data_IF_691457342977
#
_entry.id   IF_691457342977
#
_cell.length_a   1.000
_cell.length_b   1.000
_cell.length_c   1.000
_cell.angle_alpha   90.00
_cell.angle_beta   90.00
_cell.angle_gamma   90.00
#
_symmetry.space_group_name_H-M   'P 1'
#
loop_
_entity.id
_entity.type
_entity.pdbx_description
1 polymer ?
#
# COMPACT_ATOMS: atom_id res chain seq x y z
N UNK A 1 14.89 -10.87 21.97
CA UNK A 1 14.92 -9.88 20.71
C UNK A 1 14.21 -8.63 21.51
N UNK A 2 14.72 -7.62 21.81
CA UNK A 2 15.04 -6.44 22.78
C UNK A 2 13.81 -5.36 21.79
N UNK A 3 12.49 -5.34 22.45
CA UNK A 3 11.69 -4.43 21.15
C UNK A 3 12.28 -3.45 21.39
N UNK A 4 12.39 -3.02 20.00
CA UNK A 4 13.36 -0.92 19.99
C UNK A 4 11.59 -0.34 20.29
N UNK A 5 12.24 0.41 21.74
CA UNK A 5 10.63 1.47 21.69
C UNK A 5 10.85 2.99 21.71
N UNK A 6 10.15 3.34 20.45
CA UNK A 6 10.35 4.65 19.68
C UNK A 6 9.91 5.81 21.06
N UNK A 7 10.90 6.85 21.62
CA UNK A 7 10.41 7.75 22.57
C UNK A 7 10.58 8.81 21.75
N UNK A 8 11.23 9.47 20.70
CA UNK A 8 10.79 10.74 19.94
C UNK A 8 10.17 10.53 18.68
N UNK A 9 9.14 10.84 17.82
CA UNK A 9 8.04 10.96 16.60
C UNK A 9 8.32 12.72 16.18
N UNK A 10 7.83 12.71 15.13
CA UNK A 10 7.26 14.39 14.43
C UNK A 10 5.06 14.11 14.79
N UNK A 11 5.43 15.59 15.11
CA UNK A 11 4.18 16.00 14.84
C UNK A 11 3.16 15.54 13.70
N UNK A 12 3.59 16.67 12.69
CA UNK A 12 3.86 16.68 11.36
C UNK A 12 4.60 15.64 10.08
N UNK A 13 4.35 15.21 9.52
CA UNK A 13 5.38 14.59 8.50
C UNK A 13 5.17 14.79 7.15
N UNK A 14 6.02 15.35 6.24
CA UNK A 14 5.48 15.95 4.73
C UNK A 14 5.72 14.54 4.07
N UNK A 15 4.83 14.45 3.24
CA UNK A 15 4.48 13.32 2.00
C UNK A 15 5.43 14.10 1.01
N UNK A 16 6.56 13.12 1.12
CA UNK A 16 7.41 13.24 -0.31
C UNK A 16 7.86 11.74 -0.80
N UNK A 17 7.16 10.31 -0.11
CA UNK A 17 7.08 9.26 -1.34
C UNK A 17 6.15 8.61 -0.92
N UNK A 18 5.32 7.99 -1.57
CA UNK A 18 4.06 7.50 -1.37
C UNK A 18 3.99 6.17 -2.61
N UNK A 19 3.68 5.17 -2.05
CA UNK A 19 3.55 4.32 -2.83
C UNK A 19 1.87 4.05 -3.32
N UNK A 20 1.46 3.92 -4.15
CA UNK A 20 0.15 3.41 -4.66
C UNK A 20 0.08 2.08 -5.41
N UNK A 21 -1.03 1.59 -4.96
CA UNK A 21 -1.19 0.20 -5.67
C UNK A 21 -2.77 -0.15 -5.31
N UNK A 22 -3.85 0.14 -5.82
CA UNK A 22 -5.49 0.57 -5.64
C UNK A 22 -6.06 -0.76 -6.89
N UNK A 23 -7.18 -1.33 -6.71
CA UNK A 23 -7.79 -2.21 -7.49
C UNK A 23 -8.53 -1.44 -7.30
N UNK A 24 -9.71 -0.39 -6.98
CA UNK A 24 -10.81 0.56 -6.97
C UNK A 24 -10.02 1.90 -7.44
N UNK A 25 -9.99 2.70 -8.62
CA UNK A 25 -9.45 3.39 -8.72
C UNK A 25 -10.37 5.30 -8.69
N UNK A 26 -11.54 4.58 -7.81
CA UNK A 26 -12.54 6.07 -7.77
C UNK A 26 -12.03 6.93 -6.71
N UNK A 27 -11.75 7.97 -6.98
CA UNK A 27 -11.15 9.31 -6.52
C UNK A 27 -9.43 9.41 -6.93
N UNK A 28 -9.07 8.35 -7.63
CA UNK A 28 -7.91 8.42 -7.57
C UNK A 28 -7.19 10.00 -8.60
N UNK A 29 -7.92 10.13 -9.46
CA UNK A 29 -7.42 10.94 -10.48
C UNK A 29 -7.79 12.86 -9.62
N UNK A 30 -8.41 13.03 -8.81
CA UNK A 30 -8.43 13.76 -8.28
C UNK A 30 -7.32 14.20 -6.95
N UNK A 31 -7.45 12.82 -6.10
CA UNK A 31 -6.05 12.64 -5.30
C UNK A 31 -4.47 12.80 -5.44
N UNK A 32 -4.11 12.45 -6.61
CA UNK A 32 -3.09 12.20 -7.60
C UNK A 32 -2.97 13.52 -8.02
N UNK A 33 -4.10 14.16 -8.71
CA UNK A 33 -3.77 15.38 -9.17
C UNK A 33 -3.67 16.79 -8.56
N UNK A 34 -4.02 16.79 -6.74
CA UNK A 34 -3.80 17.79 -6.18
C UNK A 34 -2.21 17.54 -5.02
N UNK A 35 -2.32 15.83 -4.90
CA UNK A 35 -1.04 15.57 -4.19
C UNK A 35 0.04 16.08 -4.87
N UNK A 36 0.38 16.63 -6.15
CA UNK A 36 1.04 16.54 -7.13
C UNK A 36 1.22 18.43 -7.27
N UNK A 37 -0.11 18.89 -7.04
CA UNK A 37 -0.37 20.51 -6.98
C UNK A 37 0.36 20.99 -5.45
N UNK A 38 0.01 20.18 -4.37
CA UNK A 38 0.60 20.36 -3.32
C UNK A 38 1.75 20.38 -3.26
N UNK A 39 2.47 19.46 -3.61
CA UNK A 39 3.88 18.70 -3.20
C UNK A 39 4.60 18.69 -4.93
N UNK A 40 4.98 19.33 -5.53
CA UNK A 40 5.49 19.34 -6.80
C UNK A 40 6.79 17.90 -6.91
N UNK A 41 7.22 17.98 -5.67
CA UNK A 41 8.52 17.27 -5.70
C UNK A 41 8.34 15.62 -5.54
N UNK A 42 7.00 15.58 -4.80
CA UNK A 42 6.40 13.94 -4.60
C UNK A 42 6.57 13.09 -5.23
N UNK A 43 7.59 11.99 -5.24
CA UNK A 43 7.52 10.65 -5.40
C UNK A 43 6.29 9.54 -5.76
N UNK A 44 5.87 9.46 -6.71
CA UNK A 44 4.94 8.49 -6.78
C UNK A 44 5.46 7.11 -7.18
N UNK A 45 5.33 5.91 -6.38
CA UNK A 45 6.03 4.74 -6.79
C UNK A 45 4.61 4.07 -7.18
N UNK A 46 5.03 3.34 -8.04
CA UNK A 46 3.28 2.22 -8.54
C UNK A 46 3.49 1.28 -9.31
N UNK A 47 2.62 0.10 -9.98
CA UNK A 47 2.76 -0.78 -10.77
C UNK A 47 1.53 -1.18 -11.41
N UNK A 48 1.67 -1.95 -12.34
CA UNK A 48 0.63 -3.05 -12.88
C UNK A 48 -0.59 -1.51 -13.14
N UNK A 49 -1.57 -1.89 -13.57
CA UNK A 49 -3.21 -1.34 -13.76
C UNK A 49 -3.15 0.03 -12.87
N UNK A 50 -2.58 0.37 -11.78
CA UNK A 50 -2.52 1.84 -10.94
C UNK A 50 -1.32 2.45 -11.33
N UNK A 51 0.02 2.13 -12.16
CA UNK A 51 0.78 3.03 -12.34
C UNK A 51 0.00 3.09 -14.20
N UNK A 52 -0.66 2.80 -14.88
CA UNK A 52 -1.14 2.97 -15.71
C UNK A 52 -1.93 3.91 -15.89
N UNK A 53 -2.70 3.92 -14.80
CA UNK A 53 -3.79 5.02 -14.17
C UNK A 53 -3.21 6.44 -14.00
N UNK A 54 -2.06 6.13 -12.75
CA UNK A 54 -1.70 7.42 -12.39
C UNK A 54 -0.92 8.18 -13.85
N UNK A 55 -0.12 7.94 -14.64
CA UNK A 55 0.45 8.08 -15.76
C UNK A 55 -0.62 8.87 -16.75
N UNK A 56 -1.37 8.23 -17.23
CA UNK A 56 -3.13 9.44 -17.66
C UNK A 56 -3.45 10.29 -17.05
N UNK A 57 -3.58 10.20 -15.67
CA UNK A 57 -3.79 10.92 -14.93
C UNK A 57 -2.96 12.42 -14.71
N UNK A 58 -1.33 11.89 -15.16
CA UNK A 58 -0.34 13.00 -14.61
C UNK A 58 -0.14 13.78 -15.93
N UNK A 59 -0.45 13.00 -16.56
CA UNK A 59 0.10 13.35 -18.30
C UNK A 59 1.85 13.55 -18.35
N UNK A 60 2.30 15.16 -18.80
CA UNK A 60 3.89 14.99 -19.32
C UNK A 60 4.60 15.36 -17.55
N UNK A 61 3.29 15.34 -16.90
CA UNK A 61 3.96 14.85 -15.24
C UNK A 61 4.24 14.11 -14.74
N UNK A 62 3.80 13.10 -15.45
CA UNK A 62 4.35 11.58 -15.14
C UNK A 62 6.00 11.18 -14.90
N UNK A 63 6.85 11.74 -15.94
CA UNK A 63 8.00 11.31 -15.96
C UNK A 63 8.67 12.47 -14.86
N UNK A 64 8.25 12.96 -14.12
CA UNK A 64 9.01 13.89 -12.97
C UNK A 64 8.58 13.59 -11.57
N UNK A 65 7.59 12.56 -11.50
CA UNK A 65 6.73 12.59 -10.57
C UNK A 65 6.65 10.90 -9.93
N UNK A 66 6.29 10.32 -11.19
CA UNK A 66 5.89 8.66 -11.41
C UNK A 66 7.07 8.38 -11.43
N UNK A 67 7.19 6.84 -10.37
CA UNK A 67 8.33 5.93 -10.74
C UNK A 67 7.80 4.28 -11.00
N UNK A 68 8.02 3.40 -11.64
CA UNK A 68 7.47 2.07 -11.63
C UNK A 68 8.27 1.14 -10.45
N UNK A 69 7.48 1.15 -9.75
CA UNK A 69 8.18 -0.16 -8.74
C UNK A 69 9.28 -0.80 -9.05
N UNK A 70 9.24 -1.81 -10.31
CA UNK A 70 10.19 -2.52 -10.67
C UNK A 70 11.69 -1.58 -11.06
N UNK A 71 11.33 -0.39 -11.37
CA UNK A 71 12.60 0.59 -11.28
C UNK A 71 13.30 1.13 -10.50
N UNK A 72 12.27 1.64 -9.50
CA UNK A 72 12.81 1.42 -7.75
C UNK A 72 13.46 0.51 -6.83
N UNK A 73 13.00 -1.00 -7.40
CA UNK A 73 13.64 -2.21 -6.16
C UNK A 73 14.77 -3.33 -7.58
N UNK A 74 14.55 -2.81 -8.37
CA UNK A 74 15.37 -3.12 -9.29
C UNK A 74 15.27 -4.79 -9.87
N UNK A 75 13.71 -5.31 -9.20
CA UNK A 75 13.38 -6.50 -9.39
C UNK A 75 12.65 -6.94 -10.69
N UNK A 76 13.08 -8.30 -11.34
CA UNK A 76 12.47 -8.24 -12.62
C UNK A 76 11.03 -8.72 -12.55
N UNK A 77 10.22 -8.40 -13.65
CA UNK A 77 8.61 -8.70 -13.68
C UNK A 77 8.82 -10.24 -13.76
N UNK A 78 8.16 -10.92 -12.13
CA UNK A 78 7.55 -12.11 -12.33
C UNK A 78 6.78 -12.44 -13.24
N UNK A 79 6.33 -13.50 -13.86
CA UNK A 79 5.36 -13.89 -14.56
C UNK A 79 3.98 -14.05 -13.83
N UNK A 80 2.83 -13.34 -14.29
CA UNK A 80 1.47 -13.02 -13.53
C UNK A 80 1.46 -11.98 -12.61
N UNK A 81 2.96 -11.67 -12.26
CA UNK A 81 2.79 -10.61 -11.26
C UNK A 81 3.09 -10.73 -9.51
N UNK A 82 3.21 -12.36 -9.55
CA UNK A 82 3.12 -12.78 -8.38
C UNK A 82 4.02 -12.35 -6.86
N UNK A 83 4.87 -11.55 -7.30
CA UNK A 83 5.90 -10.88 -6.88
C UNK A 83 6.57 -9.42 -6.98
N UNK A 84 5.38 -7.98 -6.68
CA UNK A 84 5.99 -7.13 -7.17
C UNK A 84 6.49 -6.26 -6.00
N UNK A 85 5.84 -6.32 -4.67
CA UNK A 85 5.79 -5.39 -3.73
C UNK A 85 6.81 -5.85 -2.45
N UNK A 86 6.85 -7.31 -2.42
CA UNK A 86 7.95 -8.12 -1.43
C UNK A 86 8.91 -7.81 -1.67
N UNK A 87 9.33 -6.87 -1.53
CA UNK A 87 10.92 -6.35 -1.65
C UNK A 87 11.47 -5.78 -0.58
N UNK A 88 12.51 -5.81 0.01
CA UNK A 88 13.12 -5.47 0.92
C UNK A 88 13.28 -4.08 1.02
N UNK A 89 13.13 -3.39 -0.21
CA UNK A 89 13.92 -1.89 -0.05
C UNK A 89 12.18 -1.12 0.07
N UNK A 90 11.08 -1.83 -0.07
CA UNK A 90 10.10 -1.08 0.35
C UNK A 90 9.62 -1.29 2.17
N UNK A 91 9.78 -2.50 2.03
CA UNK A 91 9.87 -2.91 3.44
C UNK A 91 11.04 -2.03 4.73
N UNK A 92 11.55 -2.03 4.34
CA UNK A 92 12.91 -1.14 4.68
C UNK A 92 12.77 0.65 4.23
N UNK A 93 12.15 0.80 3.75
CA UNK A 93 11.70 2.12 3.57
C UNK A 93 10.16 2.65 4.71
N UNK A 94 9.43 1.50 4.84
CA UNK A 94 7.80 1.45 5.44
C UNK A 94 8.18 1.72 6.58
N UNK A 95 9.22 0.62 7.36
CA UNK A 95 9.08 0.34 8.58
C UNK A 95 10.45 0.82 9.15
N UNK A 96 11.14 1.79 9.06
CA UNK A 96 12.38 2.29 9.30
C UNK A 96 11.75 3.69 10.35
N UNK A 97 12.66 4.44 11.07
CA UNK A 97 11.97 5.19 12.43
C UNK A 97 12.95 6.65 11.98
N UNK A 98 12.36 7.44 12.03
CA UNK A 98 13.10 8.81 11.84
C UNK A 98 14.61 9.00 12.55
N UNK A 99 14.49 8.87 14.37
CA UNK A 99 15.19 9.02 15.29
C UNK A 99 16.13 7.81 15.19
N UNK A 100 16.00 6.56 14.77
CA UNK A 100 16.68 5.37 14.84
C UNK A 100 17.94 5.40 14.24
N UNK A 101 19.60 5.57 14.43
CA UNK A 101 20.46 5.99 13.55
C UNK A 101 20.81 4.46 13.32
N UNK A 102 21.06 3.10 13.69
CA UNK A 102 21.14 2.03 12.87
C UNK A 102 20.11 2.08 11.73
N UNK A 103 18.80 2.47 11.97
CA UNK A 103 17.69 2.24 11.03
C UNK A 103 17.98 3.29 9.61
N UNK A 104 18.80 4.59 9.77
CA UNK A 104 19.13 5.46 9.24
C UNK A 104 20.49 4.83 8.31
N UNK A 105 21.51 4.20 8.89
CA UNK A 105 22.33 3.61 8.39
C UNK A 105 22.16 2.36 7.52
N UNK A 106 21.39 1.44 7.61
CA UNK A 106 20.26 0.66 7.11
C UNK A 106 19.78 0.88 5.55
N UNK A 107 18.93 2.50 5.49
CA UNK A 107 18.52 3.13 4.82
C UNK A 107 19.96 3.74 3.53
N UNK A 108 20.61 4.37 4.16
CA UNK A 108 21.92 4.73 3.24
C UNK A 108 22.71 3.66 2.46
N UNK A 109 23.26 2.32 3.35
CA UNK A 109 23.66 1.35 2.58
C UNK A 109 23.11 0.72 1.99
N UNK A 110 21.88 0.30 1.89
CA UNK A 110 20.66 -0.32 1.08
C UNK A 110 20.19 0.79 -0.37
N UNK A 111 20.41 2.10 0.16
CA UNK A 111 20.14 3.20 -1.18
C UNK A 111 18.13 3.05 -0.82
N UNK A 112 17.51 2.50 -0.07
CA UNK A 112 16.00 2.75 0.02
C UNK A 112 15.41 3.94 0.80
N UNK A 113 14.60 4.05 0.21
CA UNK A 113 13.95 5.69 0.37
C UNK A 113 12.71 5.99 1.41
N UNK A 114 12.64 6.54 2.09
CA UNK A 114 11.35 6.66 2.97
C UNK A 114 10.29 6.45 2.10
N UNK A 115 9.76 5.84 2.86
CA UNK A 115 7.36 6.02 2.02
C UNK A 115 7.12 6.27 3.46
N UNK A 116 6.41 7.52 2.91
CA UNK A 116 5.49 8.45 3.98
C UNK A 116 3.45 8.18 3.84
N UNK A 117 3.35 7.44 2.83
CA UNK A 117 2.28 6.89 2.31
C UNK A 117 1.99 5.94 1.95
N UNK A 118 1.26 5.16 1.99
CA UNK A 118 0.60 3.51 1.26
C UNK A 118 -0.93 4.15 0.96
N UNK A 119 -1.13 4.06 -0.48
CA UNK A 119 -2.78 4.06 -0.80
C UNK A 119 -3.17 2.88 -1.43
N UNK A 120 -3.16 2.14 -0.54
CA UNK A 120 -4.28 0.49 -0.93
C UNK A 120 -5.07 -0.33 -0.68
N UNK A 121 -6.20 -0.55 -1.80
CA UNK A 121 -6.99 -0.44 -1.14
C UNK A 121 -7.35 -2.35 -2.22
N UNK A 122 -8.02 -2.98 -1.31
CA UNK A 122 -7.61 -4.73 -1.80
C UNK A 122 -8.47 -5.19 -2.70
N UNK A 123 -8.33 -5.74 -3.78
CA UNK A 123 -9.43 -6.24 -4.82
C UNK A 123 -10.57 -7.19 -3.54
N UNK A 124 -11.85 -7.18 -4.09
CA UNK A 124 -13.13 -7.21 -3.29
C UNK A 124 -12.82 -8.96 -3.43
N UNK A 125 -12.01 -9.73 -2.45
CA UNK A 125 -12.40 -10.79 -2.12
C UNK A 125 -13.60 -11.24 -1.66
N UNK A 126 -14.22 -11.15 -1.06
CA UNK A 126 -15.70 -11.07 -1.14
C UNK A 126 -16.75 -11.25 -2.10
N UNK A 127 -16.43 -10.27 -2.95
CA UNK A 127 -17.37 -9.86 -4.47
C UNK A 127 -16.72 -11.26 -5.44
N UNK A 128 -15.25 -11.88 -5.87
CA UNK A 128 -15.14 -12.76 -6.05
C UNK A 128 -15.68 -14.54 -5.65
N UNK A 129 -16.09 -14.29 -3.90
CA UNK A 129 -16.68 -15.38 -3.65
C UNK A 129 -17.77 -15.69 -3.41
N UNK A 130 -18.76 -14.78 -4.05
CA UNK A 130 -20.24 -14.67 -4.22
C UNK A 130 -20.44 -15.08 -5.65
N UNK A 131 -19.75 -15.05 -6.37
CA UNK A 131 -19.62 -15.73 -8.20
C UNK A 131 -20.34 -17.13 -7.49
N UNK A 132 -21.48 -17.51 -8.13
CA UNK A 132 -22.35 -18.43 -8.17
C UNK A 132 -21.15 -19.98 -8.70
N UNK A 133 -20.14 -19.95 -9.67
CA UNK A 133 -19.57 -20.80 -9.79
C UNK A 133 -18.22 -20.69 -9.60
N UNK A 134 -17.66 -19.93 -8.50
CA UNK A 134 -16.28 -20.26 -8.10
C UNK A 134 -15.67 -20.98 -7.54
N UNK A 135 -14.64 -21.22 -7.95
CA UNK A 135 -13.56 -22.71 -7.72
C UNK A 135 -12.95 -22.18 -6.64
N UNK A 136 -12.47 -23.36 -5.84
CA UNK A 136 -11.61 -22.85 -4.89
C UNK A 136 -10.07 -22.59 -5.33
N UNK A 137 -9.57 -22.95 -6.71
CA UNK A 137 -8.51 -22.42 -7.09
C UNK A 137 -9.28 -20.84 -7.88
N UNK A 138 -9.80 -20.81 -8.44
CA UNK A 138 -10.05 -18.81 -8.90
C UNK A 138 -10.10 -18.43 -7.65
N UNK A 139 -10.85 -18.74 -6.10
CA UNK A 139 -10.82 -18.19 -4.98
C UNK A 139 -9.33 -17.88 -4.60
N UNK A 140 -8.73 -19.20 -4.68
CA UNK A 140 -6.78 -18.98 -3.51
C UNK A 140 -6.02 -17.92 -4.95
N UNK A 141 -6.49 -17.95 -6.18
CA UNK A 141 -5.47 -17.12 -6.92
C UNK A 141 -5.90 -15.77 -6.87
N UNK A 142 -7.61 -15.46 -6.61
CA UNK A 142 -7.48 -14.10 -6.15
C UNK A 142 -7.65 -13.00 -4.39
N UNK A 143 -6.27 -14.48 -3.91
CA UNK A 143 -5.66 -13.81 -2.68
C UNK A 143 -4.99 -12.85 -2.56
N UNK A 144 -4.61 -11.62 -2.41
CA UNK A 144 -3.71 -10.62 -2.36
C UNK A 144 -2.99 -10.84 -1.15
N UNK A 145 -1.80 -10.66 -1.51
CA UNK A 145 -0.48 -10.93 -0.52
C UNK A 145 -0.01 -9.52 -0.18
N UNK A 146 0.46 -9.37 -1.70
CA UNK A 146 1.25 -7.55 -1.58
C UNK A 146 0.62 -6.61 -0.70
N UNK A 147 -0.97 -6.42 -1.07
CA UNK A 147 -1.62 -4.91 -0.64
C UNK A 147 -1.56 -5.92 1.38
N UNK A 148 -2.50 -6.23 1.63
CA UNK A 148 -1.91 -6.03 2.90
C UNK A 148 -1.04 -6.12 3.81
N UNK A 149 0.15 -7.17 3.04
CA UNK A 149 1.04 -6.92 3.71
C UNK A 149 1.80 -5.40 3.59
N UNK A 150 1.66 -4.35 2.68
CA UNK A 150 2.17 -2.95 2.67
C UNK A 150 1.64 -2.34 3.66
N UNK A 151 -0.18 -2.58 3.71
CA UNK A 151 -1.35 -1.82 4.78
C UNK A 151 -0.64 -2.02 5.92
N UNK A 152 -0.69 -3.32 6.59
CA UNK A 152 0.11 -3.35 7.80
C UNK A 152 1.38 -3.42 8.21
N UNK A 153 2.09 -2.82 7.15
CA UNK A 153 3.40 -2.63 7.35
C UNK A 153 3.66 -0.95 7.73
N UNK A 154 2.88 -0.36 6.34
CA UNK A 154 2.44 0.95 7.23
C UNK A 154 1.54 1.58 8.03
N UNK A 155 0.34 0.75 8.32
CA UNK A 155 -0.40 1.04 9.71
C UNK A 155 0.59 0.87 11.16
N UNK A 156 1.55 0.13 11.29
CA UNK A 156 2.20 -0.29 12.15
C UNK A 156 3.08 0.49 12.37
N UNK A 157 3.30 1.56 11.29
CA UNK A 157 4.67 2.55 11.62
C UNK A 157 4.09 4.26 11.67
N UNK A 158 2.52 4.14 12.07
CA UNK A 158 2.00 5.57 11.63
C UNK A 158 2.80 6.34 12.22
N UNK A 159 3.69 6.21 13.56
CA UNK A 159 4.44 7.55 13.69
C UNK A 159 5.08 8.46 12.55
N UNK A 160 5.62 7.50 11.43
CA UNK A 160 5.93 7.75 9.90
C UNK A 160 5.19 7.76 8.95
N UNK A 161 4.45 6.77 8.85
CA UNK A 161 3.45 6.07 7.56
C UNK A 161 2.21 6.31 7.82
N UNK A 162 1.37 7.23 6.70
CA UNK A 162 0.01 7.06 6.43
C UNK A 162 -0.55 5.64 5.63
N UNK A 163 -1.45 5.10 6.09
CA UNK A 163 -1.69 3.79 5.90
C UNK A 163 -3.29 4.44 5.28
N UNK A 164 -3.53 4.60 3.69
CA UNK A 164 -4.63 4.96 3.53
C UNK A 164 -5.44 3.81 2.26
N UNK A 165 -6.92 3.43 2.48
CA UNK A 165 -7.15 2.34 2.25
C UNK A 165 -8.61 2.50 1.33
N UNK A 166 -9.00 3.51 1.91
CA UNK A 166 -10.43 3.82 1.25
C UNK A 166 -10.56 5.09 0.84
N UNK A 167 -10.80 5.23 -0.81
CA UNK A 167 -10.96 6.44 -1.13
C UNK A 167 -12.19 7.58 -0.80
N UNK A 168 -12.60 7.20 0.45
CA UNK A 168 -13.51 7.97 1.04
C UNK A 168 -13.00 8.89 1.69
N UNK A 169 -11.61 8.33 2.38
CA UNK A 169 -10.53 9.02 2.78
C UNK A 169 -9.96 10.56 2.02
N UNK A 170 -9.83 10.03 0.97
CA UNK A 170 -9.18 11.12 -0.14
C UNK A 170 -9.02 12.20 -0.14
N UNK A 171 -10.48 12.81 0.27
CA UNK A 171 -11.07 14.52 0.16
C UNK A 171 -9.93 14.82 1.83
N UNK A 172 -10.12 14.34 2.47
CA UNK A 172 -9.84 14.56 4.40
C UNK A 172 -8.72 14.59 4.44
N UNK A 173 -7.77 13.83 3.57
CA UNK A 173 -6.08 13.28 3.16
C UNK A 173 -5.69 14.79 2.72
N UNK A 174 -6.39 15.10 1.60
CA UNK A 174 -5.74 15.91 0.84
C UNK A 174 -6.02 17.60 1.29
N UNK A 175 -7.01 17.53 2.07
CA UNK A 175 -7.60 18.81 2.25
C UNK A 175 -6.40 19.39 3.61
N UNK A 176 -5.91 18.14 4.33
CA UNK A 176 -4.74 18.16 5.56
C UNK A 176 -3.55 18.82 4.77
N UNK A 177 -3.05 17.88 4.31
CA UNK A 177 -1.88 18.12 3.01
C UNK A 177 -1.87 19.81 2.42
N UNK A 178 -2.80 20.09 2.39
CA UNK A 178 -2.94 21.78 1.65
C UNK A 178 -2.80 22.42 2.93
N UNK A 179 -3.57 22.50 4.28
CA UNK A 179 -3.05 23.07 4.98
C UNK A 179 -2.06 22.91 5.71
N UNK A 180 -1.57 21.75 6.13
CA UNK A 180 -0.34 21.44 6.54
C UNK A 180 1.29 21.41 5.75
N UNK A 181 1.05 22.34 4.29
CA UNK A 181 2.15 22.30 3.61
C UNK A 181 2.69 21.12 3.39
N UNK A 182 1.50 20.39 2.54
CA UNK A 182 2.15 18.93 2.09
C UNK A 182 2.38 17.50 3.56
N UNK A 183 2.03 18.19 4.74
CA UNK A 183 1.86 16.88 5.87
C UNK A 183 0.80 15.98 5.98
N UNK A 184 0.94 15.04 7.01
CA UNK A 184 0.13 15.25 7.52
C UNK A 184 0.34 14.67 9.36
N UNK A 185 -0.90 15.21 9.96
CA UNK A 185 -0.42 15.32 11.57
C UNK A 185 -0.65 13.75 12.46
N UNK A 186 0.11 13.76 13.43
CA UNK A 186 -0.11 12.03 13.93
C UNK A 186 -1.10 11.59 13.91
N UNK A 187 -2.36 12.35 14.81
CA UNK A 187 -3.57 12.04 14.86
C UNK A 187 -4.44 10.92 13.61
N UNK A 188 -3.95 11.90 12.21
CA UNK A 188 -4.83 11.42 11.67
C UNK A 188 -4.13 9.83 10.98
N UNK A 189 -2.56 10.01 11.10
CA UNK A 189 -1.73 9.08 10.29
C UNK A 189 -2.36 7.47 11.77
N UNK A 190 -2.70 8.03 12.82
CA UNK A 190 -3.07 6.85 14.02
C UNK A 190 -4.68 6.48 13.23
N UNK A 191 -5.69 7.40 12.64
CA UNK A 191 -6.90 7.09 12.45
C UNK A 191 -6.48 6.32 11.12
N UNK A 192 -5.63 6.41 10.48
CA UNK A 192 -5.68 5.61 8.84
C UNK A 192 -5.27 4.33 9.71
N UNK A 193 -4.33 4.20 10.24
CA UNK A 193 -3.75 2.95 10.94
C UNK A 193 -5.16 2.04 11.45
N UNK A 194 -5.79 2.88 12.27
CA UNK A 194 -6.64 2.19 12.62
C UNK A 194 -7.67 1.33 11.28
N UNK A 195 -8.17 2.81 10.98
CA UNK A 195 -9.03 1.71 9.50
C UNK A 195 -8.27 0.16 8.96
N UNK A 196 -6.93 1.01 8.46
CA UNK A 196 -6.15 0.04 7.34
C UNK A 196 -6.04 -1.32 8.69
N UNK A 197 -5.73 -1.20 9.56
CA UNK A 197 -6.05 -3.09 10.14
C UNK A 197 -7.10 -3.46 10.49
N UNK A 198 -8.25 -2.47 10.71
CA UNK A 198 -9.72 -3.21 9.91
C UNK A 198 -10.02 -4.00 9.15
N UNK A 199 -9.77 -3.16 7.66
CA UNK A 199 -9.75 -3.56 6.63
C UNK A 199 -8.85 -4.81 6.17
N UNK A 200 -7.70 -4.80 6.44
CA UNK A 200 -6.88 -6.21 6.79
C UNK A 200 -7.50 -7.40 7.05
N UNK A 201 -8.09 -7.31 8.67
CA UNK A 201 -9.21 -8.06 9.42
C UNK A 201 -10.05 -8.05 8.47
N UNK A 202 -11.22 -7.82 8.57
CA UNK A 202 -12.12 -7.72 7.49
C UNK A 202 -11.95 -8.61 5.85
N UNK A 203 -10.72 -8.43 5.52
CA UNK A 203 -10.31 -9.19 4.39
C UNK A 203 -10.28 -10.86 4.15
N UNK A 204 -9.22 -10.31 5.93
CA UNK A 204 -8.41 -11.98 6.10
C UNK A 204 -9.72 -12.74 6.78
N UNK A 205 -10.73 -12.38 7.54
CA UNK A 205 -12.43 -13.21 7.99
C UNK A 205 -12.83 -13.32 6.98
N UNK A 206 -13.05 -12.64 5.40
CA UNK A 206 -13.61 -13.36 4.44
C UNK A 206 -12.88 -14.70 3.51
N UNK A 207 -11.34 -14.69 3.60
CA UNK A 207 -10.78 -15.43 3.06
C UNK A 207 -11.60 -16.77 4.46
N UNK A 208 -10.76 -16.50 5.49
CA UNK A 208 -11.13 -18.05 6.38
C UNK A 208 -12.14 -18.63 6.15
N UNK A 209 -13.37 -17.29 6.33
CA UNK A 209 -14.96 -17.89 6.26
C UNK A 209 -15.20 -18.88 4.86
N UNK A 210 -14.47 -18.45 3.79
CA UNK A 210 -14.60 -19.00 2.67
C UNK A 210 -14.11 -20.34 2.65
N UNK A 211 -12.57 -20.60 3.37
CA UNK A 211 -12.20 -21.91 3.24
C UNK A 211 -12.25 -22.70 4.28
N UNK A 212 -13.43 -22.68 5.18
CA UNK A 212 -14.09 -23.13 6.18
C UNK A 212 -15.07 -23.81 5.44
N UNK A 213 -16.24 -23.41 4.36
CA UNK A 213 -16.96 -24.14 4.24
C UNK A 213 -16.21 -24.93 2.38
N UNK A 214 -15.11 -24.94 2.33
CA UNK A 214 -14.43 -25.75 1.57
C UNK A 214 -14.46 -27.15 1.94
N UNK A 215 -14.81 -28.38 1.34
CA UNK A 215 -14.01 -29.83 2.01
C UNK A 215 -12.82 -30.17 1.07
N UNK A 216 -11.64 -30.74 1.14
CA UNK A 216 -10.40 -31.00 0.17
C UNK A 216 -10.81 -31.62 -0.86
N UNK A 217 -11.97 -32.44 -0.96
CA UNK A 217 -12.18 -32.84 -2.35
C UNK A 217 -12.82 -31.79 -3.33
N UNK A 218 -13.58 -30.98 -3.06
CA UNK A 218 -13.93 -29.67 -4.01
C UNK A 218 -12.33 -28.21 -4.06
N UNK A 219 -11.57 -28.70 -3.61
CA UNK A 219 -10.09 -28.36 -3.46
C UNK A 219 -9.43 -29.46 -4.63
N UNK A 220 -9.65 -30.89 -4.29
CA UNK A 220 -9.22 -32.00 -5.12
C UNK A 220 -9.40 -31.58 -6.66
N UNK A 221 -10.80 -31.74 -6.99
CA UNK A 221 -11.37 -31.51 -7.75
C UNK A 221 -11.03 -30.45 -9.06
N UNK A 222 -10.38 -29.34 -8.65
CA UNK A 222 -9.05 -28.48 -9.21
C UNK A 222 -8.30 -28.81 -9.61
N UNK A 223 -7.48 -30.08 -9.55
CA UNK A 223 -6.47 -30.52 -10.01
C UNK A 223 -6.13 -31.88 -10.54
N UNK A 224 -5.24 -32.15 -11.58
CA UNK A 224 -5.17 -33.47 -12.18
C UNK A 224 -3.74 -34.10 -11.31
N UNK A 225 -3.99 -35.14 -10.35
CA UNK A 225 -2.81 -35.26 -9.71
C UNK A 225 -2.67 -36.85 -9.94
#
# INVERSE_FOLDING_TARGET
MTINTVTKTDEFVPISNVLVSVSDKSGLEDFIGRMVTINPSVRIFSTGGTYKRIAEILGDRAGSVLTAVSDYTGQPETQGGLVKTLDFKIYLGLLTETYNESHRQDMERTGAKPIDMVVVNLYPFSGTVAKPDVTPEQARGNIDIGGPCMLRAAAKNFLRVAAVCNPADYAAVIDEMEHRQGALSIDTRFELAQKAFEHTATYDRAIADYLKKQTINDVRACYTM
#
